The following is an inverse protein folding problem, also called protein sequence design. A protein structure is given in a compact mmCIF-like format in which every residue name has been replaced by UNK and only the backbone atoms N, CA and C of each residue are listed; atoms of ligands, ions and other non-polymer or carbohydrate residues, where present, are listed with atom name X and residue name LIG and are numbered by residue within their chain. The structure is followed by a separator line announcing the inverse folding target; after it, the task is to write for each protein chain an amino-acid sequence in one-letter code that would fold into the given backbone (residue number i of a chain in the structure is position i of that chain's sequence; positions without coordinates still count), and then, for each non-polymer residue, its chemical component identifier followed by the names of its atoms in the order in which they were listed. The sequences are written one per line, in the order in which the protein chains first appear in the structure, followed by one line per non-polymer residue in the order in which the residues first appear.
data_IF_555247338624
#
_entry.id   IF_555247338624
#
_cell.length_a   1.000
_cell.length_b   1.000
_cell.length_c   1.000
_cell.angle_alpha   90.00
_cell.angle_beta   90.00
_cell.angle_gamma   90.00
#
_symmetry.space_group_name_H-M   'P 1'
#
loop_
_entity.id
_entity.type
_entity.pdbx_description
1 polymer ?
#
# COMPACT_ATOMS: atom_id res chain seq x y z
N UNK A 1 -0.98 -53.13 112.80
CA UNK A 1 -1.95 -51.74 112.68
C UNK A 1 -0.83 -51.35 111.46
N UNK A 2 -1.17 -51.69 110.06
CA UNK A 2 -0.90 -50.87 109.16
C UNK A 2 -1.79 -49.88 108.22
N UNK A 3 -0.90 -48.89 108.54
CA UNK A 3 -1.89 -47.54 107.63
C UNK A 3 -1.12 -47.79 106.31
N UNK A 4 -2.23 -47.44 105.32
CA UNK A 4 -2.45 -47.75 103.81
C UNK A 4 -2.51 -46.31 103.88
N UNK A 5 -1.37 -45.38 103.08
CA UNK A 5 -1.04 -44.15 102.73
C UNK A 5 -1.72 -44.34 101.18
N UNK A 6 -2.83 -43.62 100.67
CA UNK A 6 -3.28 -43.15 99.55
C UNK A 6 -2.41 -42.36 98.71
N UNK A 7 -1.89 -43.18 97.65
CA UNK A 7 -1.32 -42.54 96.71
C UNK A 7 -2.21 -41.13 95.84
N UNK A 8 -1.53 -39.99 95.90
CA UNK A 8 -2.40 -39.06 95.32
C UNK A 8 -2.29 -39.35 94.26
N UNK A 9 -3.28 -38.98 93.44
CA UNK A 9 -3.16 -39.07 91.68
C UNK A 9 -2.26 -37.89 91.12
N UNK A 10 -1.68 -38.14 89.82
CA UNK A 10 -0.73 -37.67 89.22
C UNK A 10 -1.25 -36.21 88.42
N UNK A 11 -1.47 -35.12 88.54
CA UNK A 11 -1.53 -34.10 88.00
C UNK A 11 -1.05 -34.30 86.35
N UNK A 12 -2.21 -34.70 85.63
CA UNK A 12 -1.88 -34.74 84.36
C UNK A 12 -1.91 -33.65 83.62
N UNK A 13 -0.75 -33.17 82.72
CA UNK A 13 -0.70 -31.96 82.25
C UNK A 13 -1.91 -31.93 81.40
N UNK A 14 -3.00 -30.54 81.56
CA UNK A 14 -4.10 -30.31 81.34
C UNK A 14 -3.33 -30.41 79.55
N UNK A 15 -3.60 -31.64 78.64
CA UNK A 15 -3.89 -30.90 77.09
C UNK A 15 -4.15 -30.12 76.43
N UNK A 16 -3.37 -28.90 76.37
CA UNK A 16 -3.48 -28.00 75.84
C UNK A 16 -4.39 -28.08 73.78
N UNK A 17 -5.83 -27.81 74.37
CA UNK A 17 -6.35 -28.20 72.71
C UNK A 17 -5.62 -27.05 72.09
N UNK A 18 -5.18 -27.55 71.15
CA UNK A 18 -4.80 -27.20 69.46
C UNK A 18 -5.28 -26.49 68.98
N UNK A 19 -6.21 -25.51 69.31
CA UNK A 19 -7.06 -24.61 68.15
C UNK A 19 -6.27 -24.71 66.88
N UNK A 20 -6.66 -25.81 66.56
CA UNK A 20 -6.48 -26.24 64.73
C UNK A 20 -7.33 -25.14 63.84
N UNK A 21 -6.73 -24.09 63.17
CA UNK A 21 -7.48 -23.20 61.93
C UNK A 21 -8.76 -23.62 61.75
N UNK A 22 -9.32 -23.18 61.54
CA UNK A 22 -11.04 -23.40 61.14
C UNK A 22 -10.96 -22.99 59.76
N UNK A 23 -11.21 -24.06 58.39
CA UNK A 23 -10.71 -23.79 56.99
C UNK A 23 -11.74 -22.80 56.54
N UNK A 24 -11.24 -21.25 56.30
CA UNK A 24 -11.94 -20.25 56.08
C UNK A 24 -12.83 -20.52 54.92
N UNK A 25 -12.95 -21.50 54.04
CA UNK A 25 -13.71 -22.19 52.68
C UNK A 25 -13.88 -21.01 52.11
N UNK A 26 -14.92 -20.09 53.14
CA UNK A 26 -16.13 -19.35 52.31
C UNK A 26 -15.18 -17.42 51.45
N UNK A 27 -13.95 -17.50 52.61
CA UNK A 27 -13.79 -16.08 52.30
C UNK A 27 -12.64 -16.65 50.97
N UNK A 28 -12.40 -17.85 50.90
CA UNK A 28 -11.39 -17.88 49.45
C UNK A 28 -12.07 -17.93 48.10
N UNK A 29 -13.93 -18.21 48.53
CA UNK A 29 -14.36 -18.32 46.85
C UNK A 29 -14.85 -16.73 46.78
N UNK A 30 -14.79 -15.76 47.71
CA UNK A 30 -15.47 -14.57 47.74
C UNK A 30 -13.65 -14.01 46.53
N UNK A 31 -13.04 -13.72 47.26
CA UNK A 31 -11.78 -13.49 46.84
C UNK A 31 -11.28 -14.37 45.26
N UNK A 32 -11.50 -15.24 45.21
CA UNK A 32 -11.13 -15.68 44.06
C UNK A 32 -12.06 -14.96 42.76
N UNK A 33 -13.68 -14.53 43.22
CA UNK A 33 -14.16 -13.86 42.41
C UNK A 33 -14.28 -12.49 41.92
N UNK A 34 -13.94 -11.94 43.06
CA UNK A 34 -12.80 -10.93 43.11
C UNK A 34 -11.79 -10.47 41.94
N UNK A 35 -11.19 -11.25 42.28
CA UNK A 35 -9.64 -11.68 41.25
C UNK A 35 -9.79 -11.70 40.46
N UNK A 36 -10.51 -12.49 39.68
CA UNK A 36 -11.34 -13.00 38.35
C UNK A 36 -11.78 -11.77 37.72
N UNK A 37 -13.14 -11.06 38.56
CA UNK A 37 -13.54 -9.72 37.80
C UNK A 37 -12.68 -8.35 37.75
N UNK A 38 -11.38 -8.60 38.66
CA UNK A 38 -10.47 -7.60 38.33
C UNK A 38 -9.68 -8.22 37.31
N UNK A 39 -8.91 -9.07 37.06
CA UNK A 39 -8.32 -10.01 36.41
C UNK A 39 -9.56 -9.51 34.84
N UNK A 40 -10.17 -10.11 34.62
CA UNK A 40 -10.90 -9.58 33.18
C UNK A 40 -11.27 -8.56 33.06
N UNK A 41 -11.27 -7.78 33.97
CA UNK A 41 -11.37 -6.00 33.48
C UNK A 41 -9.76 -5.57 33.13
N UNK A 42 -8.96 -5.86 33.21
CA UNK A 42 -7.70 -5.79 32.70
C UNK A 42 -7.16 -6.28 31.81
N UNK A 43 -8.07 -7.47 31.55
CA UNK A 43 -7.79 -8.30 30.33
C UNK A 43 -8.62 -7.27 29.28
N UNK A 44 -9.55 -6.75 29.35
CA UNK A 44 -10.87 -6.05 28.17
C UNK A 44 -10.03 -4.52 28.14
N UNK A 45 -9.30 -4.00 29.30
CA UNK A 45 -8.81 -2.59 28.85
C UNK A 45 -7.84 -2.99 28.15
N UNK A 46 -6.34 -3.85 28.22
CA UNK A 46 -5.68 -4.61 27.20
C UNK A 46 -6.16 -4.75 25.71
N UNK A 47 -7.53 -5.03 25.71
CA UNK A 47 -8.09 -5.64 24.52
C UNK A 47 -8.95 -4.25 23.96
N UNK A 48 -8.86 -3.69 24.68
CA UNK A 48 -9.63 -1.98 24.02
C UNK A 48 -8.09 -1.36 23.42
N UNK A 49 -6.88 -1.33 24.41
CA UNK A 49 -6.23 -0.29 23.96
C UNK A 49 -5.11 -1.21 22.50
N UNK A 50 -5.25 -2.53 22.13
CA UNK A 50 -4.86 -3.17 21.25
C UNK A 50 -6.25 -2.96 20.02
N UNK A 51 -7.36 -3.08 20.18
CA UNK A 51 -7.88 -2.84 18.99
C UNK A 51 -8.14 -1.41 18.70
N UNK A 52 -7.60 -0.62 19.23
CA UNK A 52 -7.77 0.73 19.39
C UNK A 52 -6.20 1.11 18.41
N UNK A 53 -5.08 0.63 18.91
CA UNK A 53 -3.78 0.65 18.38
C UNK A 53 -3.82 -0.19 16.93
N UNK A 54 -4.46 -0.96 16.94
CA UNK A 54 -5.23 -1.61 15.45
C UNK A 54 -5.70 -0.84 14.16
N UNK A 55 -7.16 -0.28 14.52
CA UNK A 55 -7.73 0.86 14.45
C UNK A 55 -6.63 2.01 13.28
N UNK A 56 -6.04 2.24 14.43
CA UNK A 56 -4.90 3.76 14.07
C UNK A 56 -3.63 3.04 13.19
N UNK A 57 -3.58 1.90 13.52
CA UNK A 57 -2.31 1.29 12.00
C UNK A 57 -3.35 0.97 10.91
N UNK A 58 -4.54 0.59 11.24
CA UNK A 58 -5.03 0.52 9.68
C UNK A 58 -5.51 1.73 9.11
N UNK A 59 -6.10 3.16 10.34
CA UNK A 59 -6.65 4.12 9.13
C UNK A 59 -4.86 5.15 8.55
N UNK A 60 -3.36 4.87 9.16
CA UNK A 60 -2.43 5.14 9.16
C UNK A 60 -1.64 4.54 7.71
N UNK A 61 -1.73 2.87 7.67
CA UNK A 61 -1.54 2.50 7.01
C UNK A 61 -2.13 2.62 4.95
N UNK A 62 -3.05 2.58 5.03
CA UNK A 62 -3.89 3.02 3.75
C UNK A 62 -3.28 4.71 3.05
N UNK A 63 -3.02 5.74 3.77
CA UNK A 63 -2.56 7.20 3.38
C UNK A 63 -1.46 6.74 2.38
N UNK A 64 -0.40 5.66 3.11
CA UNK A 64 0.96 5.85 2.03
C UNK A 64 0.89 4.98 0.96
N UNK A 65 -0.11 4.05 0.70
CA UNK A 65 -0.01 3.06 -0.62
C UNK A 65 -0.98 3.41 -1.42
N UNK A 66 -1.62 4.61 -1.12
CA UNK A 66 -2.77 5.35 -2.50
C UNK A 66 -1.78 6.52 -3.22
N UNK A 67 -1.02 6.63 -2.42
CA UNK A 67 0.38 8.05 -3.08
C UNK A 67 1.04 6.93 -3.87
N UNK A 68 1.30 6.08 -3.44
CA UNK A 68 2.62 5.34 -4.41
C UNK A 68 2.18 4.83 -6.43
N UNK A 69 0.66 4.74 -5.70
CA UNK A 69 0.13 4.32 -7.25
C UNK A 69 -0.22 6.13 -8.21
N UNK A 70 -0.52 6.44 -7.55
CA UNK A 70 -0.85 7.88 -8.03
C UNK A 70 0.58 8.72 -8.21
N UNK A 71 1.40 8.85 -7.76
CA UNK A 71 2.80 8.69 -7.98
C UNK A 71 3.20 8.01 -9.52
N UNK A 72 3.09 6.89 -9.71
CA UNK A 72 3.34 6.40 -10.39
C UNK A 72 3.10 6.69 -11.94
N UNK A 73 1.48 6.67 -11.78
CA UNK A 73 0.72 7.55 -12.57
C UNK A 73 1.24 8.67 -13.13
N UNK A 74 1.04 9.89 -12.15
CA UNK A 74 1.73 11.24 -12.84
C UNK A 74 3.05 11.27 -13.07
N UNK A 75 4.14 10.31 -12.84
CA UNK A 75 5.27 10.16 -12.93
C UNK A 75 5.47 9.60 -15.02
N UNK A 76 4.43 8.62 -15.38
CA UNK A 76 4.42 7.93 -16.56
C UNK A 76 3.77 9.22 -17.10
N UNK A 77 2.85 9.89 -17.10
CA UNK A 77 2.11 11.08 -17.38
C UNK A 77 3.42 12.06 -18.27
N UNK A 78 3.83 12.34 -16.79
CA UNK A 78 4.95 13.52 -17.11
C UNK A 78 6.01 12.80 -17.88
N UNK A 79 6.40 12.28 -18.29
CA UNK A 79 7.09 11.32 -19.03
C UNK A 79 6.90 11.44 -20.37
N UNK A 80 5.34 10.93 -21.23
CA UNK A 80 4.91 10.50 -22.16
C UNK A 80 5.32 12.26 -22.90
N UNK A 81 3.94 13.28 -21.44
CA UNK A 81 4.29 14.57 -22.12
C UNK A 81 5.78 15.00 -22.24
N UNK A 82 6.87 14.96 -21.52
CA UNK A 82 8.35 15.66 -22.03
C UNK A 82 8.54 14.43 -22.97
N UNK A 83 8.06 13.71 -23.76
CA UNK A 83 8.46 12.93 -24.76
C UNK A 83 7.67 14.05 -25.77
N UNK A 84 6.77 14.06 -26.44
CA UNK A 84 5.56 15.03 -26.72
C UNK A 84 6.26 16.40 -27.24
N UNK A 85 6.72 16.92 -25.97
CA UNK A 85 7.45 18.46 -25.90
C UNK A 85 9.06 18.11 -26.93
N UNK A 86 9.33 17.35 -26.43
CA UNK A 86 10.81 17.26 -27.25
C UNK A 86 10.40 16.96 -28.64
N UNK A 87 9.67 15.96 -29.21
CA UNK A 87 9.28 16.11 -30.62
C UNK A 87 8.53 17.14 -31.51
N UNK A 88 7.38 18.11 -30.45
CA UNK A 88 7.49 19.05 -30.98
C UNK A 88 8.36 19.76 -30.94
N UNK A 89 8.98 20.52 -29.98
CA UNK A 89 9.99 21.30 -30.60
C UNK A 89 11.01 21.13 -31.27
N UNK A 90 11.39 19.52 -31.69
CA UNK A 90 12.68 19.52 -32.67
C UNK A 90 11.24 19.51 -34.03
N UNK A 91 10.57 19.27 -34.59
CA UNK A 91 9.71 19.85 -35.60
C UNK A 91 9.64 21.14 -35.43
N UNK A 92 9.41 21.57 -34.94
CA UNK A 92 9.09 23.49 -34.87
C UNK A 92 10.70 23.78 -34.90
N UNK A 93 12.08 23.21 -33.98
CA UNK A 93 13.06 24.08 -35.02
C UNK A 93 13.68 23.66 -36.10
N UNK A 94 13.00 22.39 -36.35
CA UNK A 94 13.19 22.17 -38.18
C UNK A 94 12.39 22.74 -39.51
N UNK A 95 11.36 23.12 -38.83
CA UNK A 95 10.22 23.92 -39.41
C UNK A 95 10.42 25.29 -39.42
N UNK A 96 11.75 25.82 -38.20
CA UNK A 96 12.21 27.54 -38.65
C UNK A 96 13.45 27.17 -38.87
N UNK A 97 14.04 26.40 -39.01
CA UNK A 97 15.80 26.50 -39.81
C UNK A 97 15.49 27.09 -41.00
N UNK A 98 16.33 27.96 -41.30
CA UNK A 98 16.14 28.53 -42.75
C UNK A 98 16.89 27.68 -43.56
N UNK A 99 18.01 26.80 -43.42
CA UNK A 99 18.48 25.81 -43.68
C UNK A 99 17.43 24.78 -44.20
N UNK A 100 16.79 24.31 -43.83
CA UNK A 100 15.89 23.28 -43.94
C UNK A 100 14.64 23.79 -45.08
N UNK A 101 14.53 25.02 -44.97
CA UNK A 101 13.35 25.54 -45.92
C UNK A 101 13.07 25.10 -46.94
N UNK A 102 14.23 24.95 -47.86
CA UNK A 102 14.11 24.25 -49.15
C UNK A 102 13.57 22.88 -48.85
N UNK A 103 14.34 21.91 -48.33
CA UNK A 103 13.92 20.48 -48.30
C UNK A 103 12.19 20.02 -47.88
N UNK A 104 12.00 21.38 -47.06
CA UNK A 104 10.60 21.19 -46.13
C UNK A 104 9.92 21.84 -47.38
N UNK A 105 10.05 22.84 -48.55
CA UNK A 105 9.39 23.48 -49.32
C UNK A 105 9.06 22.05 -50.41
N UNK A 106 10.08 21.35 -50.87
CA UNK A 106 10.12 20.55 -51.43
C UNK A 106 8.94 18.94 -50.59
N UNK A 107 9.23 18.67 -49.58
CA UNK A 107 8.52 17.66 -48.85
C UNK A 107 6.81 17.61 -48.68
N UNK A 108 7.14 19.28 -48.28
CA UNK A 108 5.36 19.64 -48.04
C UNK A 108 4.41 20.32 -49.17
N UNK A 109 4.90 20.94 -49.82
CA UNK A 109 4.47 22.03 -51.00
C UNK A 109 4.72 21.37 -52.58
N UNK A 110 5.67 20.41 -52.52
CA UNK A 110 6.11 19.58 -53.81
C UNK A 110 6.57 20.75 -54.93
N UNK A 111 7.49 21.93 -53.80
CA UNK A 111 7.64 23.16 -54.51
C UNK A 111 9.47 23.33 -54.61
N UNK A 112 9.84 23.30 -55.78
CA UNK A 112 11.41 23.55 -56.28
C UNK A 112 11.78 24.51 -56.13
N UNK A 113 13.18 25.27 -55.77
CA UNK A 113 14.03 26.69 -56.01
C UNK A 113 13.14 27.11 -57.14
N UNK A 114 13.76 28.17 -57.26
CA UNK A 114 13.35 29.20 -58.68
C UNK A 114 15.03 28.64 -59.33
N UNK A 115 14.44 27.81 -60.43
CA UNK A 115 15.71 27.53 -61.73
C UNK A 115 16.15 25.86 -61.43
N UNK A 116 15.18 25.15 -60.48
CA UNK A 116 14.92 23.81 -60.98
C UNK A 116 14.02 22.90 -61.38
N UNK A 117 13.60 22.54 -62.01
CA UNK A 117 12.40 21.58 -62.95
C UNK A 117 12.59 20.12 -62.68
N UNK A 118 11.24 19.64 -62.26
CA UNK A 118 11.01 18.18 -62.14
C UNK A 118 11.12 17.34 -63.02
N UNK A 119 11.92 16.75 -63.44
CA UNK A 119 12.32 15.81 -64.77
C UNK A 119 11.48 14.11 -64.06
N UNK A 120 10.54 13.96 -64.86
CA UNK A 120 9.52 12.89 -64.26
C UNK A 120 9.44 11.63 -65.63
N UNK A 121 10.15 10.99 -65.99
CA UNK A 121 10.71 10.02 -66.80
C UNK A 121 9.35 8.95 -66.62
N UNK A 122 8.49 9.32 -67.96
CA UNK A 122 7.45 8.33 -68.13
C UNK A 122 7.87 7.56 -69.30
N UNK A 123 7.54 6.29 -69.00
CA UNK A 123 8.27 4.64 -69.60
C UNK A 123 6.87 5.31 -71.03
N UNK A 124 7.31 5.22 -72.52
CA UNK A 124 6.90 5.73 -73.37
C UNK A 124 5.47 4.58 -73.59
N UNK A 125 5.45 3.94 -73.28
CA UNK A 125 4.73 1.85 -73.37
C UNK A 125 3.31 2.57 -73.25
N UNK A 126 2.81 3.90 -72.80
CA UNK A 126 1.58 4.32 -72.10
C UNK A 126 0.72 5.04 -72.61
N UNK A 127 1.13 5.97 -73.66
CA UNK A 127 1.00 6.69 -74.82
C UNK A 127 0.10 5.91 -76.01
N UNK A 128 0.55 4.54 -76.15
CA UNK A 128 -0.51 3.78 -77.91
C UNK A 128 -1.81 3.12 -77.01
N UNK A 129 -2.19 3.34 -75.38
CA UNK A 129 -3.18 2.36 -75.00
C UNK A 129 -4.69 3.32 -75.24
N UNK A 130 -4.23 5.12 -75.40
CA UNK A 130 -5.75 5.79 -75.23
C UNK A 130 -5.84 6.23 -76.19
N UNK A 131 -5.00 6.33 -77.76
CA UNK A 131 -5.62 6.90 -78.89
C UNK A 131 -6.06 5.78 -79.65
N UNK A 132 -6.52 4.55 -79.17
CA UNK A 132 -7.19 3.94 -79.79
C UNK A 132 -8.67 3.60 -79.42
N UNK A 133 -9.18 3.91 -78.16
CA UNK A 133 -10.37 3.93 -78.17
C UNK A 133 -11.58 5.14 -78.89
N UNK A 134 -11.35 6.06 -79.81
CA UNK A 134 -11.56 6.98 -80.12
C UNK A 134 -11.79 7.60 -81.76
N UNK A 135 -12.76 6.50 -82.33
CA UNK A 135 -13.91 6.89 -82.83
C UNK A 135 -14.36 5.56 -83.99
N UNK A 136 -15.58 6.08 -84.68
CA UNK A 136 -16.84 5.04 -84.01
C UNK A 136 -16.21 3.33 -85.08
#
# INVERSE_FOLDING_TARGET
MNAFQPSQPTLQPEKQRRSVPRPKKHLRQRSYRILAIETSAKITVNLIIISAALSALSQLLPYHWLQQDKLREIRTEVKLMEGRVSNLKSEFSRNFDPTQANTIRQEQSYRFPRGQRQLIIINPDIKSVEESDSTP
#
